data_IF_172361900430
#
_entry.id   IF_172361900430
#
_cell.length_a   1.000
_cell.length_b   1.000
_cell.length_c   1.000
_cell.angle_alpha   90.00
_cell.angle_beta   90.00
_cell.angle_gamma   90.00
#
_symmetry.space_group_name_H-M   'P 1'
#
loop_
_entity.id
_entity.type
_entity.pdbx_description
1 polymer ?
#
# COMPACT_ATOMS: atom_id res chain seq x y z
N UNK A 1 18.43 35.55 15.33
CA UNK A 1 17.31 34.51 15.83
C UNK A 1 17.06 33.86 15.06
N UNK A 2 17.14 32.08 15.05
CA UNK A 2 16.78 31.34 13.65
C UNK A 2 15.38 31.14 13.71
N UNK A 3 14.30 30.81 12.56
CA UNK A 3 13.07 30.49 13.15
C UNK A 3 12.68 29.62 14.05
N UNK A 4 13.79 28.60 14.45
CA UNK A 4 14.01 27.37 15.32
C UNK A 4 13.94 27.65 16.95
N UNK A 5 14.82 29.48 17.06
CA UNK A 5 14.45 30.04 17.89
C UNK A 5 12.89 30.59 18.29
N UNK A 6 12.26 30.76 17.76
CA UNK A 6 10.79 31.34 17.62
C UNK A 6 9.74 30.36 18.23
N UNK A 7 9.89 29.27 17.49
CA UNK A 7 9.12 27.78 17.81
C UNK A 7 9.50 27.64 19.44
N UNK A 8 10.95 27.78 20.22
CA UNK A 8 11.00 27.97 21.59
C UNK A 8 10.37 28.58 22.57
N UNK A 9 10.28 30.03 21.88
CA UNK A 9 9.69 31.19 22.40
C UNK A 9 8.03 30.83 22.96
N UNK A 10 7.38 30.40 21.33
CA UNK A 10 6.07 30.09 21.55
C UNK A 10 5.54 29.06 21.83
N UNK A 11 7.14 28.47 22.51
CA UNK A 11 6.16 26.70 23.45
C UNK A 11 6.45 25.59 22.24
N UNK A 12 7.41 24.68 22.46
CA UNK A 12 7.87 23.67 20.91
C UNK A 12 6.60 22.60 21.00
N UNK A 13 5.50 22.29 21.72
CA UNK A 13 4.95 21.98 21.77
C UNK A 13 3.79 22.39 22.32
N UNK A 14 3.46 23.54 22.48
CA UNK A 14 1.89 24.10 23.00
C UNK A 14 0.82 23.63 22.84
N UNK A 15 -0.15 24.23 23.38
CA UNK A 15 -1.59 23.32 23.64
C UNK A 15 -2.14 23.78 21.55
N UNK A 16 -1.98 24.84 20.94
CA UNK A 16 -2.16 25.19 19.64
C UNK A 16 -1.54 24.05 19.16
N UNK A 17 -0.14 23.90 18.84
CA UNK A 17 0.41 22.59 17.93
C UNK A 17 -0.17 21.73 18.65
N UNK A 18 -0.25 21.01 19.30
CA UNK A 18 -1.22 19.79 19.74
C UNK A 18 -2.43 19.44 19.19
N UNK A 19 -3.44 20.15 19.05
CA UNK A 19 -4.79 20.57 18.51
C UNK A 19 -4.37 20.70 17.08
N UNK A 20 -3.92 20.91 16.24
CA UNK A 20 -3.09 21.36 15.03
C UNK A 20 -2.60 19.37 14.67
N UNK A 21 -1.56 19.62 15.28
CA UNK A 21 -0.99 18.06 15.11
C UNK A 21 -1.76 17.25 14.39
N UNK A 22 -2.33 17.17 15.48
CA UNK A 22 -3.80 16.24 15.43
C UNK A 22 -4.90 16.17 14.70
N UNK A 23 -5.26 17.31 13.91
CA UNK A 23 -5.73 17.42 13.01
C UNK A 23 -5.48 17.13 11.61
N UNK A 24 -3.97 17.29 11.77
CA UNK A 24 -3.10 17.02 10.47
C UNK A 24 -2.88 15.91 10.27
N UNK A 25 -2.90 14.72 11.16
CA UNK A 25 -2.17 13.66 10.96
C UNK A 25 -3.70 13.19 11.22
N UNK A 26 -4.73 13.25 11.51
CA UNK A 26 -6.46 12.05 11.01
C UNK A 26 -6.02 11.99 9.70
N UNK A 27 -5.59 13.03 8.72
CA UNK A 27 -5.28 12.34 7.33
C UNK A 27 -4.18 11.63 6.82
N UNK A 28 -3.78 11.04 7.86
CA UNK A 28 -2.19 10.12 7.61
C UNK A 28 -2.97 8.89 7.69
N UNK A 29 -4.62 8.56 8.04
CA UNK A 29 -5.27 7.50 8.39
C UNK A 29 -6.01 7.18 6.67
N UNK A 30 -6.34 8.51 6.00
CA UNK A 30 -6.77 7.97 4.88
C UNK A 30 -5.41 7.95 4.04
N UNK A 31 -4.52 8.34 3.55
CA UNK A 31 -3.50 8.10 3.53
C UNK A 31 -2.69 6.94 3.13
N UNK A 32 -3.29 6.22 4.70
CA UNK A 32 -2.64 4.77 4.66
C UNK A 32 -3.61 3.56 3.74
N UNK A 33 -4.94 4.22 3.79
CA UNK A 33 -5.99 3.10 2.82
C UNK A 33 -5.36 3.19 2.08
N UNK A 34 -5.34 4.58 1.31
CA UNK A 34 -4.68 4.32 -0.14
C UNK A 34 -3.44 3.54 -0.48
N UNK A 35 -2.38 3.71 0.08
CA UNK A 35 -1.69 3.22 0.05
C UNK A 35 -1.27 1.59 0.16
N UNK A 36 -2.33 1.29 0.72
CA UNK A 36 -2.35 -0.14 0.83
C UNK A 36 -3.06 -0.73 0.34
N UNK A 37 -4.14 -0.56 0.19
CA UNK A 37 -5.60 -1.00 -0.89
C UNK A 37 -5.17 -1.93 -1.90
N UNK A 38 -4.65 -2.13 -2.15
CA UNK A 38 -3.94 -3.16 -3.19
C UNK A 38 -3.57 -4.39 -2.58
N UNK A 39 -3.30 -4.90 -1.47
CA UNK A 39 -3.08 -5.74 -0.73
C UNK A 39 -4.99 -6.94 -1.30
N UNK A 40 -5.79 -5.92 -1.19
CA UNK A 40 -7.07 -6.23 -0.82
C UNK A 40 -7.83 -6.17 -2.20
N UNK A 41 -7.56 -4.96 -2.85
CA UNK A 41 -8.00 -5.01 -4.55
C UNK A 41 -7.86 -6.00 -5.23
N UNK A 42 -6.31 -6.04 -5.28
CA UNK A 42 -5.63 -6.54 -6.44
C UNK A 42 -5.03 -8.56 -5.86
N UNK A 43 -6.00 -8.54 -4.69
CA UNK A 43 -5.61 -10.09 -4.08
C UNK A 43 -6.12 -10.59 -5.72
N UNK A 44 -5.89 -12.34 -5.37
CA UNK A 44 -6.03 -13.02 -6.30
C UNK A 44 -6.43 -14.33 -5.62
N UNK A 45 -7.94 -14.60 -6.00
CA UNK A 45 -8.37 -15.70 -5.22
C UNK A 45 -8.38 -16.98 -6.47
N UNK A 46 -8.23 -18.07 -5.56
CA UNK A 46 -8.07 -19.27 -5.98
C UNK A 46 -9.25 -19.51 -7.63
N UNK A 47 -8.85 -19.85 -8.80
CA UNK A 47 -9.71 -20.11 -9.55
C UNK A 47 -9.34 -21.51 -10.67
N UNK A 48 -10.43 -21.64 -11.03
CA UNK A 48 -10.67 -22.67 -12.08
C UNK A 48 -10.93 -22.03 -13.63
N UNK A 49 -10.67 -23.05 -15.02
CA UNK A 49 -11.53 -22.53 -15.99
C UNK A 49 -13.05 -22.69 -15.92
N UNK A 50 -13.65 -21.87 -16.62
CA UNK A 50 -15.34 -22.26 -16.33
C UNK A 50 -15.46 -23.38 -17.47
N UNK A 51 -16.27 -24.40 -16.92
CA UNK A 51 -16.99 -25.16 -17.87
C UNK A 51 -18.30 -24.84 -18.46
N UNK A 52 -18.56 -24.95 -19.69
CA UNK A 52 -20.04 -24.66 -19.95
C UNK A 52 -20.81 -25.93 -19.60
N UNK A 53 -21.98 -25.72 -19.01
CA UNK A 53 -22.86 -26.40 -19.09
C UNK A 53 -23.63 -27.23 -19.81
N UNK A 54 -22.59 -28.20 -20.36
CA UNK A 54 -23.06 -28.67 -21.64
C UNK A 54 -24.53 -29.10 -21.09
N UNK A 55 -25.53 -29.64 -21.93
CA UNK A 55 -26.55 -30.22 -22.09
C UNK A 55 -26.37 -32.24 -21.79
N UNK A 56 -25.19 -32.04 -20.64
CA UNK A 56 -25.04 -33.42 -20.02
C UNK A 56 -26.17 -34.36 -19.48
N UNK A 57 -27.61 -33.90 -19.48
CA UNK A 57 -28.77 -34.04 -19.01
C UNK A 57 -29.21 -35.85 -20.44
N UNK A 58 -29.06 -35.44 -21.22
CA UNK A 58 -28.97 -36.40 -22.20
C UNK A 58 -28.34 -37.35 -22.72
N UNK A 59 -27.11 -37.33 -21.90
CA UNK A 59 -25.63 -38.31 -22.35
C UNK A 59 -25.71 -39.36 -21.09
N UNK A 60 -25.81 -40.30 -21.13
CA UNK A 60 -25.85 -41.50 -19.83
C UNK A 60 -24.05 -41.22 -19.86
N UNK A 61 -23.56 -40.90 -18.51
CA UNK A 61 -22.49 -40.79 -18.39
C UNK A 61 -21.77 -42.37 -17.88
N UNK A 62 -22.13 -42.99 -18.25
CA UNK A 62 -21.97 -44.61 -17.66
C UNK A 62 -22.30 -44.55 -15.50
N UNK A 63 -21.33 -45.01 -15.08
CA UNK A 63 -21.53 -44.53 -13.26
C UNK A 63 -20.65 -43.42 -12.82
N UNK A 64 -20.68 -42.40 -13.77
CA UNK A 64 -19.52 -41.23 -13.46
C UNK A 64 -20.42 -40.46 -12.76
N UNK A 65 -20.08 -39.13 -12.30
CA UNK A 65 -21.06 -37.90 -11.74
C UNK A 65 -20.54 -36.73 -13.22
N UNK A 66 -21.71 -35.67 -13.18
CA UNK A 66 -21.28 -34.84 -13.58
C UNK A 66 -19.78 -33.39 -13.25
N UNK A 67 -20.06 -33.69 -11.70
CA UNK A 67 -19.20 -33.30 -10.97
C UNK A 67 -17.57 -33.82 -10.95
N UNK A 68 -17.88 -35.54 -11.60
CA UNK A 68 -16.20 -35.82 -11.78
C UNK A 68 -15.82 -35.69 -13.28
N UNK A 69 -16.92 -35.55 -14.04
CA UNK A 69 -16.77 -34.84 -15.34
C UNK A 69 -16.15 -33.53 -15.68
N UNK A 70 -16.51 -32.36 -15.05
CA UNK A 70 -16.37 -31.14 -14.68
C UNK A 70 -14.48 -31.20 -13.92
N UNK A 71 -14.73 -31.81 -12.91
CA UNK A 71 -13.34 -31.88 -12.23
C UNK A 71 -12.26 -32.60 -12.95
N UNK A 72 -12.44 -33.87 -14.00
CA UNK A 72 -11.56 -34.11 -15.03
C UNK A 72 -11.41 -32.74 -15.90
N UNK A 73 -11.95 -32.24 -16.62
CA UNK A 73 -11.71 -31.64 -17.73
C UNK A 73 -10.87 -30.29 -17.24
N UNK A 74 -10.81 -29.93 -16.07
CA UNK A 74 -10.50 -29.16 -15.01
C UNK A 74 -9.18 -29.05 -14.38
N UNK A 75 -8.94 -30.99 -14.69
CA UNK A 75 -7.58 -31.14 -14.08
C UNK A 75 -6.20 -31.32 -15.23
N UNK A 76 -6.52 -30.77 -16.11
CA UNK A 76 -5.58 -29.92 -17.26
C UNK A 76 -4.18 -29.25 -16.86
N UNK A 77 -5.02 -28.48 -16.01
CA UNK A 77 -4.10 -27.27 -15.08
C UNK A 77 -4.82 -26.53 -14.96
N UNK A 78 -4.39 -25.13 -14.02
CA UNK A 78 -4.87 -23.71 -13.74
C UNK A 78 -4.86 -23.22 -14.59
N UNK A 79 -4.82 -22.96 -16.03
CA UNK A 79 -4.90 -22.39 -17.37
C UNK A 79 -5.19 -22.81 -18.60
N UNK A 80 -5.27 -24.37 -18.22
CA UNK A 80 -5.75 -24.88 -19.31
C UNK A 80 -6.77 -26.19 -19.37
N UNK A 81 -7.50 -26.27 -20.21
CA UNK A 81 -9.13 -27.25 -19.86
C UNK A 81 -8.72 -28.46 -21.01
N UNK A 82 -9.09 -29.79 -20.88
CA UNK A 82 -8.97 -30.35 -21.47
C UNK A 82 -10.30 -29.86 -22.52
N UNK A 83 -10.09 -30.77 -23.98
CA UNK A 83 -10.79 -30.26 -24.93
C UNK A 83 -12.59 -31.20 -25.10
N UNK A 84 -13.46 -30.57 -24.55
CA UNK A 84 -14.90 -31.01 -24.07
C UNK A 84 -15.22 -31.69 -25.15
N UNK A 85 -15.10 -31.67 -26.46
CA UNK A 85 -15.78 -32.43 -27.36
C UNK A 85 -15.13 -33.60 -27.59
N UNK A 86 -13.97 -33.75 -27.85
CA UNK A 86 -12.96 -34.81 -27.39
C UNK A 86 -12.95 -35.80 -26.62
N UNK A 87 -13.62 -35.30 -25.25
CA UNK A 87 -13.70 -36.68 -23.97
C UNK A 87 -15.00 -36.72 -24.12
N UNK A 88 -16.60 -35.88 -24.82
CA UNK A 88 -17.49 -36.48 -24.73
C UNK A 88 -17.85 -36.94 -25.73
N UNK A 89 -16.84 -37.27 -26.77
CA UNK A 89 -17.18 -38.25 -28.07
C UNK A 89 -16.10 -39.65 -27.61
N UNK A 90 -15.12 -39.64 -26.62
CA UNK A 90 -14.79 -40.69 -26.47
C UNK A 90 -15.40 -41.63 -25.49
N UNK A 91 -16.18 -41.19 -24.33
CA UNK A 91 -16.90 -41.26 -23.39
C UNK A 91 -18.38 -41.91 -24.14
N UNK A 92 -18.59 -40.97 -24.93
CA UNK A 92 -20.13 -41.58 -25.51
C UNK A 92 -20.33 -42.72 -26.99
N UNK A 93 -18.80 -43.15 -27.28
CA UNK A 93 -18.31 -44.24 -27.53
C UNK A 93 -18.31 -45.48 -27.03
N UNK A 94 -18.45 -45.40 -25.92
CA UNK A 94 -18.30 -46.67 -24.86
C UNK A 94 -17.28 -47.35 -25.08
N UNK A 95 -16.10 -46.35 -25.46
CA UNK A 95 -15.01 -48.11 -25.32
C UNK A 95 -13.98 -47.35 -24.60
N UNK A 96 -14.65 -45.87 -23.66
CA UNK A 96 -13.93 -45.74 -22.19
C UNK A 96 -14.27 -44.69 -21.59
N UNK A 97 -14.09 -45.19 -19.81
CA UNK A 97 -14.50 -44.78 -18.89
C UNK A 97 -13.82 -43.29 -18.68
N UNK A 98 -13.72 -42.21 -17.89
CA UNK A 98 -13.24 -41.50 -17.24
C UNK A 98 -12.19 -42.06 -16.79
N UNK A 99 -12.22 -43.08 -15.93
CA UNK A 99 -11.01 -43.31 -15.06
C UNK A 99 -9.90 -44.31 -16.12
N UNK A 100 -10.91 -44.71 -17.43
CA UNK A 100 -9.60 -45.62 -18.56
C UNK A 100 -9.38 -44.16 -19.32
N UNK A 101 -9.21 -43.07 -19.07
CA UNK A 101 -8.94 -42.36 -19.84
C UNK A 101 -7.31 -41.50 -19.25
N UNK A 102 -8.02 -41.91 -17.53
CA UNK A 102 -6.92 -41.12 -16.64
C UNK A 102 -5.46 -42.55 -16.69
N UNK A 103 -6.12 -43.83 -16.44
CA UNK A 103 -5.36 -44.49 -16.51
C UNK A 103 -4.54 -44.84 -17.68
N UNK A 104 -4.91 -45.19 -18.64
CA UNK A 104 -4.43 -45.60 -20.39
C UNK A 104 -3.93 -44.59 -20.89
N UNK A 105 -3.76 -43.38 -20.29
CA UNK A 105 -2.64 -42.26 -20.79
C UNK A 105 -3.44 -41.70 -22.18
N UNK A 106 -4.84 -41.77 -22.77
CA UNK A 106 -5.02 -41.18 -23.39
C UNK A 106 -5.19 -39.73 -23.74
N UNK A 107 -4.14 -39.47 -24.88
CA UNK A 107 -3.83 -38.52 -25.46
C UNK A 107 -4.94 -37.57 -25.87
N UNK A 108 -5.54 -36.53 -24.45
CA UNK A 108 -6.30 -35.90 -25.06
C UNK A 108 -5.62 -34.29 -25.28
N UNK A 109 -6.13 -33.96 -26.25
CA UNK A 109 -5.38 -31.95 -26.58
C UNK A 109 -6.00 -31.19 -25.42
N UNK A 110 -5.50 -30.28 -25.14
CA UNK A 110 -5.51 -29.38 -24.19
C UNK A 110 -5.74 -28.08 -24.66
N UNK A 111 -6.81 -27.09 -24.52
CA UNK A 111 -7.21 -25.90 -24.67
C UNK A 111 -6.98 -24.99 -23.79
N UNK A 112 -6.42 -23.48 -24.50
CA UNK A 112 -6.34 -22.39 -23.44
C UNK A 112 -7.90 -22.28 -22.82
N UNK A 113 -8.02 -21.31 -21.59
CA UNK A 113 -9.11 -21.67 -21.10
C UNK A 113 -9.69 -19.69 -21.27
N UNK A 114 -10.66 -19.61 -21.78
CA UNK A 114 -11.34 -18.17 -21.81
C UNK A 114 -12.38 -17.26 -21.34
N UNK A 115 -12.79 -18.28 -19.95
CA UNK A 115 -13.26 -17.91 -19.13
C UNK A 115 -13.66 -18.62 -17.71
N UNK A 116 -13.61 -18.11 -16.60
CA UNK A 116 -12.87 -18.55 -15.11
C UNK A 116 -14.10 -18.36 -14.46
N UNK A 117 -13.93 -19.49 -13.30
CA UNK A 117 -14.94 -19.55 -11.79
C UNK A 117 -13.96 -18.94 -10.49
N UNK A 118 -13.82 -17.93 -10.19
CA UNK A 118 -13.43 -17.51 -9.06
C UNK A 118 -13.81 -17.93 -7.59
N UNK A 119 -13.01 -19.03 -7.23
CA UNK A 119 -13.33 -18.82 -5.33
C UNK A 119 -13.90 -17.70 -4.91
N UNK A 120 -15.02 -17.43 -4.04
CA UNK A 120 -15.26 -16.68 -3.41
C UNK A 120 -15.01 -16.73 -1.72
N UNK A 121 -14.40 -17.56 -1.33
CA UNK A 121 -14.44 -18.19 0.16
C UNK A 121 -13.76 -17.01 0.87
N UNK A 122 -12.71 -16.35 0.46
CA UNK A 122 -11.80 -15.52 0.96
C UNK A 122 -12.19 -13.86 1.04
N UNK A 123 -11.81 -13.43 -0.96
CA UNK A 123 -12.46 -12.71 -1.26
C UNK A 123 -13.64 -12.50 -2.06
N UNK A 124 -14.25 -11.17 -2.16
CA UNK A 124 -15.20 -10.98 -3.17
C UNK A 124 -14.33 -10.40 -4.06
N UNK A 125 -15.34 -9.91 -5.25
CA UNK A 125 -15.11 -9.39 -6.55
C UNK A 125 -13.44 -8.41 -6.21
N UNK A 126 -12.86 -8.81 -7.00
CA UNK A 126 -11.70 -7.73 -7.16
C UNK A 126 -11.29 -7.29 -8.55
N UNK A 127 -10.17 -6.61 -8.48
CA UNK A 127 -10.06 -6.49 -10.16
C UNK A 127 -9.24 -7.36 -10.73
N UNK A 128 -8.98 -8.47 -10.38
CA UNK A 128 -8.08 -9.72 -10.94
C UNK A 128 -9.73 -10.11 -11.47
N UNK A 129 -10.80 -10.94 -10.49
CA UNK A 129 -11.52 -11.66 -10.78
C UNK A 129 -12.80 -10.58 -11.80
N UNK A 130 -12.79 -9.59 -11.77
CA UNK A 130 -13.82 -8.55 -12.93
C UNK A 130 -12.98 -8.19 -14.28
N UNK A 131 -11.36 -8.53 -14.16
CA UNK A 131 -10.80 -8.17 -15.25
C UNK A 131 -9.93 -9.36 -15.89
N UNK A 132 -10.30 -10.30 -15.67
CA UNK A 132 -9.47 -11.54 -15.49
C UNK A 132 -8.19 -11.54 -15.93
N UNK A 133 -7.59 -11.04 -14.89
CA UNK A 133 -5.91 -10.99 -14.83
C UNK A 133 -5.50 -12.34 -14.15
N UNK A 134 -5.49 -13.29 -15.04
CA UNK A 134 -4.67 -14.70 -14.89
C UNK A 134 -4.58 -15.11 -16.27
N UNK A 135 -3.18 -16.35 -15.82
CA UNK A 135 -2.69 -16.73 -16.60
C UNK A 135 -2.06 -15.78 -17.67
N UNK A 136 -2.44 -15.71 -18.56
CA UNK A 136 -1.90 -15.00 -19.97
C UNK A 136 -1.55 -13.50 -19.68
N UNK A 137 -2.52 -12.87 -19.07
CA UNK A 137 -2.70 -11.56 -18.09
C UNK A 137 -2.65 -11.25 -16.65
N UNK A 138 -2.05 -12.58 -15.94
CA UNK A 138 -0.99 -12.30 -14.37
C UNK A 138 -0.16 -11.61 -14.61
N UNK A 139 0.40 -10.93 -15.30
CA UNK A 139 1.74 -10.09 -15.42
C UNK A 139 1.45 -8.67 -15.00
N UNK A 140 0.04 -8.15 -15.83
CA UNK A 140 -0.98 -6.91 -15.85
C UNK A 140 -1.35 -6.57 -14.04
N UNK A 141 -1.24 -7.48 -13.33
CA UNK A 141 -1.54 -6.92 -11.91
C UNK A 141 -0.30 -6.97 -11.50
N UNK A 142 0.79 -7.42 -11.57
CA UNK A 142 2.05 -6.95 -10.97
C UNK A 142 2.19 -5.87 -11.52
N UNK A 143 2.40 -5.55 -12.91
CA UNK A 143 2.35 -4.41 -13.62
C UNK A 143 1.27 -3.28 -12.48
N UNK A 144 0.49 -3.40 -12.64
CA UNK A 144 -0.64 -2.32 -11.61
C UNK A 144 0.21 -1.83 -10.56
N UNK A 145 0.64 -3.05 -9.75
CA UNK A 145 0.96 -2.42 -8.44
C UNK A 145 2.56 -1.38 -8.96
N UNK A 146 3.24 -1.64 -10.01
CA UNK A 146 4.56 -0.85 -10.50
C UNK A 146 3.97 0.54 -10.65
N UNK A 147 2.95 0.64 -11.37
CA UNK A 147 2.76 1.81 -12.14
C UNK A 147 2.54 2.50 -11.19
N UNK A 148 1.52 2.04 -10.23
CA UNK A 148 0.97 3.29 -8.86
C UNK A 148 2.34 3.67 -8.04
N UNK A 149 3.42 2.97 -7.83
CA UNK A 149 4.46 3.11 -7.11
C UNK A 149 5.07 4.06 -8.25
N UNK A 150 5.01 4.11 -9.61
CA UNK A 150 5.59 5.03 -10.91
C UNK A 150 4.67 6.11 -10.52
N UNK A 151 3.43 6.38 -10.27
CA UNK A 151 2.65 7.42 -9.72
C UNK A 151 2.94 7.98 -8.49
N UNK A 152 3.45 7.19 -7.54
CA UNK A 152 3.92 7.83 -6.15
C UNK A 152 5.25 8.43 -6.42
N UNK A 153 6.08 8.15 -7.09
CA UNK A 153 7.80 8.36 -7.33
C UNK A 153 7.12 10.10 -8.41
N UNK A 154 6.65 10.31 -9.28
CA UNK A 154 6.28 11.14 -10.11
C UNK A 154 5.68 12.64 -8.80
N UNK A 155 4.67 11.77 -8.11
CA UNK A 155 3.74 13.04 -6.98
C UNK A 155 4.73 13.07 -6.05
N UNK A 156 5.50 12.41 -5.83
CA UNK A 156 6.56 13.06 -4.61
C UNK A 156 7.67 14.01 -4.83
N UNK A 157 8.02 14.26 -6.21
CA UNK A 157 8.74 15.25 -7.32
C UNK A 157 7.72 16.29 -7.63
N UNK A 158 6.40 16.12 -8.05
CA UNK A 158 5.62 16.99 -8.54
C UNK A 158 5.09 17.93 -7.46
N UNK A 159 4.70 17.36 -6.35
CA UNK A 159 3.83 18.01 -5.24
C UNK A 159 4.98 18.15 -3.91
N UNK A 160 6.11 17.86 -3.84
CA UNK A 160 6.84 17.89 -2.89
C UNK A 160 7.19 19.45 -3.21
N UNK A 161 7.72 19.77 -4.63
CA UNK A 161 8.01 21.23 -5.40
C UNK A 161 6.75 22.38 -5.22
N UNK A 162 5.92 21.45 -5.47
CA UNK A 162 4.72 22.51 -5.67
C UNK A 162 4.10 22.81 -4.43
N UNK A 163 4.56 22.03 -3.18
CA UNK A 163 4.26 22.79 -2.16
C UNK A 163 5.23 24.02 -1.33
N UNK A 164 6.29 23.80 -1.90
CA UNK A 164 7.57 24.92 -1.75
C UNK A 164 7.50 26.34 -2.64
N UNK A 165 6.96 25.68 -3.82
CA UNK A 165 6.43 27.37 -4.84
C UNK A 165 4.56 27.98 -4.27
N UNK A 166 3.94 26.86 -3.93
CA UNK A 166 2.47 27.43 -3.56
C UNK A 166 2.53 27.82 -2.28
N UNK A 167 3.01 26.71 -1.24
CA UNK A 167 2.46 26.91 -0.12
C UNK A 167 1.91 25.24 0.34
N UNK A 168 2.18 25.15 1.74
CA UNK A 168 1.70 23.97 2.25
C UNK A 168 -0.22 23.35 2.27
N UNK A 169 -0.83 24.47 2.42
CA UNK A 169 -1.77 24.54 2.42
C UNK A 169 -2.78 24.49 1.31
N UNK A 170 -2.57 25.22 0.31
CA UNK A 170 -3.06 25.15 -1.06
C UNK A 170 -2.64 23.71 -2.19
N UNK A 171 -1.40 23.37 -1.78
CA UNK A 171 -0.76 21.69 -2.23
C UNK A 171 -1.51 21.03 -1.45
N UNK A 172 -1.87 21.02 -0.19
CA UNK A 172 -3.08 19.88 0.39
C UNK A 172 -4.06 20.03 0.01
N UNK A 173 -4.86 20.87 0.06
CA UNK A 173 -6.19 21.09 -1.09
C UNK A 173 -6.43 20.45 -2.67
N UNK A 174 -4.99 20.72 -3.23
CA UNK A 174 -5.16 20.07 -4.57
C UNK A 174 -5.31 18.95 -4.51
N UNK A 175 -3.86 18.02 -3.36
CA UNK A 175 -3.28 16.61 -3.96
C UNK A 175 -5.17 16.30 -3.20
N UNK A 176 -6.09 16.76 -2.44
CA UNK A 176 -7.18 16.05 -1.71
C UNK A 176 -8.19 15.82 -2.58
N UNK A 177 -8.47 17.17 -3.34
CA UNK A 177 -9.41 17.41 -4.63
C UNK A 177 -8.82 16.37 -5.69
N UNK A 178 -7.50 16.01 -5.83
CA UNK A 178 -7.29 15.50 -7.23
C UNK A 178 -7.39 13.51 -6.42
N UNK A 179 -7.45 13.04 -5.32
CA UNK A 179 -7.47 12.28 -4.36
C UNK A 179 -8.77 11.72 -4.76
N UNK A 180 -10.26 12.60 -4.38
CA UNK A 180 -11.23 12.45 -4.36
C UNK A 180 -11.47 11.74 -5.62
N UNK A 181 -11.43 13.02 -6.73
CA UNK A 181 -11.60 12.79 -8.40
C UNK A 181 -11.36 11.45 -8.84
N UNK A 182 -9.60 10.95 -8.74
CA UNK A 182 -9.66 10.15 -9.43
C UNK A 182 -9.89 8.70 -8.60
N UNK A 183 -10.06 8.47 -6.95
CA UNK A 183 -10.42 7.47 -6.76
C UNK A 183 -11.87 7.34 -7.04
N UNK A 184 -12.91 8.56 -6.94
CA UNK A 184 -14.51 7.45 -7.21
C UNK A 184 -14.53 7.34 -9.05
N UNK A 185 -13.25 8.03 -10.04
CA UNK A 185 -13.42 7.57 -11.02
C UNK A 185 -12.84 6.04 -11.74
N UNK A 186 -11.80 5.64 -10.33
CA UNK A 186 -11.08 4.53 -10.58
C UNK A 186 -12.14 3.61 -10.14
N UNK A 187 -12.96 3.88 -9.09
CA UNK A 187 -14.05 2.70 -8.65
C UNK A 187 -14.81 2.89 -9.90
N UNK A 188 -15.17 3.53 -10.36
CA UNK A 188 -16.41 3.32 -11.69
C UNK A 188 -15.73 2.91 -12.79
N UNK A 189 -14.41 2.44 -13.04
CA UNK A 189 -13.47 2.24 -14.25
C UNK A 189 -14.48 0.90 -14.74
N UNK A 190 -14.62 0.67 -15.95
CA UNK A 190 -15.47 -0.10 -16.40
C UNK A 190 -14.62 -1.52 -17.29
N UNK A 191 -12.84 -0.94 -17.42
CA UNK A 191 -11.94 -1.98 -17.60
C UNK A 191 -10.62 -1.39 -17.16
N UNK A 192 -9.85 -2.41 -17.28
CA UNK A 192 -8.37 -2.63 -16.71
C UNK A 192 -7.63 -1.28 -17.41
N UNK A 193 -8.01 -0.64 -18.66
CA UNK A 193 -6.76 0.29 -19.32
C UNK A 193 -7.60 1.51 -19.00
N UNK A 194 -8.51 1.85 -18.67
CA UNK A 194 -9.64 3.16 -17.75
C UNK A 194 -9.02 3.19 -16.71
N UNK A 195 -8.77 2.34 -15.62
CA UNK A 195 -8.49 1.89 -14.06
C UNK A 195 -7.36 2.55 -14.14
N UNK A 196 -6.30 1.88 -14.39
CA UNK A 196 -4.88 2.09 -14.35
C UNK A 196 -4.45 3.46 -14.36
N UNK A 197 -4.57 4.36 -15.60
CA UNK A 197 -4.14 5.80 -15.43
C UNK A 197 -4.35 7.01 -14.27
N UNK A 198 -6.04 6.75 -13.82
CA UNK A 198 -6.62 6.51 -12.92
C UNK A 198 -5.86 6.17 -11.48
N UNK A 199 -5.32 5.34 -11.09
CA UNK A 199 -4.18 4.65 -10.16
C UNK A 199 -3.19 5.28 -10.52
N UNK A 200 -2.66 5.45 -11.16
CA UNK A 200 -1.05 6.51 -11.41
C UNK A 200 -1.76 7.82 -10.56
N UNK A 201 -2.41 8.07 -11.06
CA UNK A 201 -2.83 9.69 -10.66
C UNK A 201 -3.08 9.89 -9.23
N UNK A 202 -3.40 8.53 -8.84
CA UNK A 202 -4.21 7.96 -7.16
C UNK A 202 -2.73 7.88 -6.11
N UNK A 203 -1.92 7.55 -6.67
CA UNK A 203 -0.42 7.36 -6.36
C UNK A 203 -0.22 8.61 -5.92
N UNK A 204 0.10 9.38 -7.49
CA UNK A 204 0.72 10.66 -7.15
C UNK A 204 0.10 11.67 -6.13
N UNK A 205 -1.35 11.68 -6.25
CA UNK A 205 -2.40 12.30 -5.00
C UNK A 205 -1.99 11.73 -3.68
N UNK A 206 -1.83 10.55 -3.42
CA UNK A 206 -1.98 9.94 -2.13
C UNK A 206 -0.39 10.35 -1.28
N UNK A 207 0.93 10.15 -1.83
CA UNK A 207 2.08 10.66 -1.91
C UNK A 207 2.47 11.84 -1.81
N UNK A 208 1.58 12.96 -2.67
CA UNK A 208 2.20 14.54 -2.86
C UNK A 208 0.99 14.68 -1.43
N UNK A 209 0.00 13.99 -0.62
CA UNK A 209 -1.10 14.09 0.51
C UNK A 209 0.19 13.77 1.50
N UNK A 210 0.41 12.58 1.75
CA UNK A 210 1.40 12.12 2.93
C UNK A 210 2.61 13.06 3.05
N UNK A 211 3.02 13.49 1.99
CA UNK A 211 4.18 14.39 2.65
C UNK A 211 4.38 15.70 2.52
N UNK A 212 3.09 16.52 2.38
CA UNK A 212 2.68 17.57 2.78
C UNK A 212 2.36 17.78 4.04
N UNK A 213 1.69 16.82 4.92
CA UNK A 213 1.17 16.45 6.35
C UNK A 213 2.32 16.44 6.77
N UNK A 214 3.26 15.56 6.62
CA UNK A 214 4.36 15.54 7.30
C UNK A 214 5.06 16.58 7.54
N UNK A 215 5.35 17.31 6.14
CA UNK A 215 6.23 18.78 6.64
C UNK A 215 5.59 19.68 7.51
N UNK A 216 3.62 19.73 7.21
CA UNK A 216 2.84 20.89 8.03
C UNK A 216 3.51 20.49 9.30
N UNK A 217 3.21 19.15 9.58
CA UNK A 217 3.09 18.48 11.27
C UNK A 217 4.70 18.94 11.99
N UNK A 218 5.86 19.10 11.16
CA UNK A 218 7.58 18.95 11.90
C UNK A 218 8.12 20.51 11.54
N UNK A 219 7.09 21.41 10.82
CA UNK A 219 7.46 22.41 10.60
C UNK A 219 6.58 23.34 11.59
N UNK A 220 5.37 22.55 12.50
CA UNK A 220 4.40 23.56 13.36
C UNK A 220 5.17 23.41 14.52
N UNK A 221 6.25 22.30 15.17
CA UNK A 221 6.72 22.15 16.00
C UNK A 221 8.06 22.41 16.30
N UNK A 222 8.55 22.93 17.33
CA UNK A 222 9.57 23.13 18.09
C UNK A 222 11.14 22.09 17.53
N UNK A 223 12.45 22.49 17.09
CA UNK A 223 13.41 21.33 17.21
C UNK A 223 13.17 20.11 17.85
N UNK A 224 13.00 19.88 19.41
CA UNK A 224 12.73 18.87 19.93
C UNK A 224 11.91 18.23 20.08
N UNK A 225 10.95 18.40 19.49
CA UNK A 225 9.66 17.26 19.51
C UNK A 225 9.57 16.92 17.99
N UNK A 226 10.33 17.45 16.95
CA UNK A 226 10.07 17.21 15.36
C UNK A 226 10.36 15.84 15.19
N UNK A 227 11.32 14.38 16.48
CA UNK A 227 11.39 13.65 15.98
C UNK A 227 10.10 12.82 16.42
N UNK A 228 9.38 13.68 17.74
CA UNK A 228 7.80 13.01 18.02
C UNK A 228 7.08 13.27 17.15
N UNK A 229 6.80 14.44 16.47
CA UNK A 229 5.60 14.80 15.64
C UNK A 229 5.97 13.95 14.17
N UNK A 230 7.49 13.36 13.91
CA UNK A 230 7.53 12.66 12.96
C UNK A 230 7.66 11.10 12.61
N UNK A 231 7.39 10.59 14.49
CA UNK A 231 6.70 9.17 14.50
C UNK A 231 5.30 9.10 14.87
N UNK A 232 4.23 10.59 15.23
CA UNK A 232 3.10 9.71 15.80
C UNK A 232 2.48 9.87 14.39
N UNK A 233 2.85 10.53 13.36
CA UNK A 233 1.94 10.43 12.30
C UNK A 233 2.20 9.42 11.81
N UNK A 234 3.24 8.48 11.69
CA UNK A 234 3.46 7.18 11.49
C UNK A 234 2.21 6.00 12.33
N UNK A 235 1.89 6.58 13.49
CA UNK A 235 1.10 6.08 14.59
C UNK A 235 -0.18 6.19 14.35
N UNK A 236 -0.69 7.43 13.37
CA UNK A 236 -2.03 7.57 12.73
C UNK A 236 -2.31 6.51 11.15
N UNK A 237 -0.65 6.32 10.59
CA UNK A 237 -1.06 5.56 9.35
C UNK A 237 -1.43 4.00 9.86
N UNK A 238 -1.27 3.98 10.99
CA UNK A 238 -0.88 2.41 11.30
C UNK A 238 -2.30 1.90 11.77
N UNK A 239 -3.26 3.18 12.54
CA UNK A 239 -4.82 2.99 12.70
C UNK A 239 -5.22 3.15 11.30
N UNK A 240 -4.93 3.48 10.20
CA UNK A 240 -5.65 3.29 8.66
C UNK A 240 -5.22 1.97 8.29
N UNK A 241 -4.13 1.99 8.27
CA UNK A 241 -3.64 0.30 8.38
C UNK A 241 -4.18 -0.72 8.30
N UNK A 242 -4.81 -0.44 10.10
CA UNK A 242 -5.75 -1.55 10.63
C UNK A 242 -6.78 -1.52 10.18
N UNK A 243 -7.57 -0.34 10.47
CA UNK A 243 -9.09 -0.20 9.75
C UNK A 243 -9.06 -0.32 8.60
N UNK A 244 -8.07 -0.50 7.44
CA UNK A 244 -8.63 -0.90 6.11
C UNK A 244 -8.65 -2.35 6.19
N UNK A 245 -8.03 -3.03 7.08
CA UNK A 245 -8.07 -4.77 6.94
C UNK A 245 -9.55 -4.83 7.70
N UNK A 246 -10.24 -4.29 8.42
CA UNK A 246 -11.63 -4.84 9.02
C UNK A 246 -13.16 -3.81 7.64
N UNK A 247 -12.42 -2.84 7.25
CA UNK A 247 -13.57 -2.13 6.21
C UNK A 247 -13.21 -3.65 4.59
N UNK A 248 -12.18 -3.90 4.59
CA UNK A 248 -12.10 -4.72 3.55
C UNK A 248 -12.61 -6.14 3.78
N UNK A 249 -12.53 -6.72 5.01
CA UNK A 249 -13.07 -7.10 5.34
C UNK A 249 -14.85 -7.78 5.31
N UNK A 250 -15.52 -6.24 5.68
CA UNK A 250 -16.76 -6.02 5.70
C UNK A 250 -17.45 -5.92 4.27
N UNK A 251 -16.45 -5.47 3.47
CA UNK A 251 -17.48 -4.81 2.10
C UNK A 251 -17.25 -6.09 1.09
N UNK A 252 -15.99 -6.11 0.96
CA UNK A 252 -15.44 -7.69 -0.10
C UNK A 252 -15.27 -7.46 -1.20
N UNK A 253 -16.07 -6.44 -1.80
CA UNK A 253 -16.22 -5.44 -2.94
C UNK A 253 -15.01 -4.47 -3.28
N UNK A 254 -14.09 -4.61 -4.31
CA UNK A 254 -13.16 -3.98 -4.37
C UNK A 254 -13.84 -2.00 -4.82
N UNK A 255 -14.68 -2.16 -5.78
CA UNK A 255 -15.27 -0.80 -6.10
C UNK A 255 -15.68 -0.09 -5.04
N UNK A 256 -17.27 -0.64 -4.07
CA UNK A 256 -17.08 -0.15 -2.76
C UNK A 256 -16.26 -0.01 -1.85
N UNK A 257 -14.87 -1.28 -1.64
CA UNK A 257 -13.75 -0.75 -1.28
C UNK A 257 -13.11 0.56 -1.34
N UNK A 258 -12.94 0.78 -2.17
CA UNK A 258 -12.21 2.25 -2.85
C UNK A 258 -13.23 3.65 -3.01
N UNK A 259 -14.66 3.33 -2.99
CA UNK A 259 -15.49 4.19 -2.62
C UNK A 259 -15.27 4.64 -1.25
N UNK A 260 -15.45 3.45 -0.65
CA UNK A 260 -15.62 3.59 1.18
C UNK A 260 -14.30 4.28 1.64
N UNK A 261 -12.82 4.02 0.99
CA UNK A 261 -11.91 4.69 1.48
C UNK A 261 -11.74 6.28 0.96
N UNK A 262 -12.29 6.55 -0.11
CA UNK A 262 -11.94 8.01 -0.85
C UNK A 262 -12.77 8.67 -0.71
N UNK A 263 -14.56 8.55 -0.38
CA UNK A 263 -15.48 8.99 -0.32
C UNK A 263 -15.08 10.09 1.01
N UNK A 264 -14.61 9.61 2.29
CA UNK A 264 -14.51 10.07 3.66
C UNK A 264 -13.70 11.35 3.31
N UNK A 265 -12.77 11.39 2.68
CA UNK A 265 -11.93 12.69 2.26
C UNK A 265 -12.79 14.00 2.09
N UNK A 266 -13.69 13.75 1.83
CA UNK A 266 -14.65 15.45 1.70
C UNK A 266 -15.01 15.39 3.43
N UNK A 267 -14.53 14.75 4.37
CA UNK A 267 -14.69 15.51 5.81
C UNK A 267 -13.21 16.08 6.25
N UNK A 268 -12.32 16.03 4.94
CA UNK A 268 -11.27 17.23 5.45
C UNK A 268 -11.69 18.54 4.26
N UNK A 269 -12.50 18.84 3.99
CA UNK A 269 -12.95 20.21 3.01
C UNK A 269 -12.79 21.02 3.84
N UNK A 270 -13.70 21.04 5.32
CA UNK A 270 -13.74 21.93 6.48
C UNK A 270 -12.15 22.69 6.79
N UNK A 271 -11.08 21.83 7.05
CA UNK A 271 -9.97 22.45 7.19
C UNK A 271 -9.43 23.41 6.42
N UNK A 272 -9.55 23.78 5.35
CA UNK A 272 -9.50 24.86 4.71
C UNK A 272 -9.70 26.44 5.64
N UNK A 273 -10.42 26.50 6.81
CA UNK A 273 -10.85 27.28 7.75
C UNK A 273 -9.58 26.75 9.09
N UNK A 274 -9.50 25.70 9.41
CA UNK A 274 -9.31 25.56 10.42
C UNK A 274 -7.57 25.40 10.41
N UNK A 275 -7.11 24.67 9.13
CA UNK A 275 -5.22 24.33 9.26
C UNK A 275 -5.00 26.07 8.47
N UNK A 276 -3.64 26.64 9.21
CA UNK A 276 -3.04 27.65 9.23
C UNK A 276 -2.39 27.26 7.89
N UNK A 277 -1.55 28.45 6.87
CA UNK A 277 -0.17 27.83 6.43
C UNK A 277 0.84 28.29 7.57
N UNK A 278 2.29 26.84 6.68
CA UNK A 278 3.36 26.97 7.12
C UNK A 278 3.83 28.39 7.52
N UNK A 279 3.76 29.00 8.78
CA UNK A 279 4.58 29.71 9.71
C UNK A 279 6.05 30.59 8.54
N UNK A 280 6.38 28.97 8.39
CA UNK A 280 8.22 29.11 7.98
C UNK A 280 8.04 29.19 6.51
N UNK A 281 6.98 28.87 5.56
CA UNK A 281 6.76 29.23 4.26
C UNK A 281 6.48 30.15 3.87
N UNK A 282 5.63 31.13 4.91
CA UNK A 282 5.37 32.75 4.64
C UNK A 282 6.17 33.33 4.86
N UNK A 283 7.29 33.27 6.02
CA UNK A 283 8.59 34.44 6.32
C UNK A 283 9.36 34.24 4.86
N UNK A 284 9.74 32.54 4.48
CA UNK A 284 10.49 32.97 3.55
C UNK A 284 10.10 33.03 1.95
N UNK A 285 8.74 33.46 1.67
CA UNK A 285 7.81 34.11 0.58
C UNK A 285 7.39 35.23 1.10
N UNK A 286 8.12 36.12 2.05
CA UNK A 286 7.80 37.41 2.57
C UNK A 286 6.30 37.68 2.30
N UNK A 287 5.76 37.12 3.13
CA UNK A 287 3.98 37.33 3.59
C UNK A 287 4.11 37.27 4.97
N UNK A 288 5.13 38.64 5.49
CA UNK A 288 5.26 39.31 6.42
C UNK A 288 3.22 38.74 7.27
N UNK A 289 3.15 39.91 7.42
CA UNK A 289 1.87 40.51 7.54
C UNK A 289 0.42 39.34 8.37
N UNK A 290 0.91 37.88 7.25
CA UNK A 290 -0.09 36.57 7.56
C UNK A 290 0.78 35.76 8.26
N UNK A 291 1.98 35.71 8.24
CA UNK A 291 2.90 35.16 9.44
C UNK A 291 2.98 35.59 10.89
N UNK A 292 2.96 37.34 11.11
CA UNK A 292 2.88 37.80 12.25
C UNK A 292 1.23 37.78 13.01
N UNK A 293 0.12 37.50 11.68
CA UNK A 293 -1.03 37.18 12.54
C UNK A 293 -1.34 36.18 12.86
N UNK A 294 -0.70 34.48 12.47
CA UNK A 294 -0.32 33.56 12.90
C UNK A 294 -0.01 33.57 14.10
N UNK A 295 1.56 34.06 14.20
CA UNK A 295 2.21 33.83 15.19
C UNK A 295 1.46 34.72 16.82
N UNK A 296 0.97 35.40 16.67
CA UNK A 296 -0.14 36.31 17.39
C UNK A 296 -1.19 35.29 17.86
N UNK A 297 -1.55 34.74 16.59
CA UNK A 297 -2.68 33.41 17.13
C UNK A 297 -2.40 32.24 17.70
N UNK A 298 -0.73 31.97 18.05
CA UNK A 298 -0.21 30.86 18.46
C UNK A 298 -0.07 31.30 20.01
N UNK A 299 0.76 32.48 19.76
CA UNK A 299 1.01 32.98 21.22
C UNK A 299 -0.05 33.26 22.39
N UNK A 300 -1.57 34.10 21.56
CA UNK A 300 -2.64 34.21 22.34
C UNK A 300 -3.32 32.72 22.62
N UNK A 301 -3.10 31.59 22.42
CA UNK A 301 -3.18 30.21 22.34
C UNK A 301 -2.46 29.17 23.17
N UNK A 302 -0.85 29.86 23.33
CA UNK A 302 0.01 29.59 23.95
C UNK A 302 0.16 30.13 25.60
N UNK A 303 -0.73 31.51 25.84
CA UNK A 303 -0.61 32.17 26.53
C UNK A 303 0.57 32.74 26.64
N UNK A 304 1.33 32.63 25.44
CA UNK A 304 2.79 33.26 25.77
C UNK A 304 2.76 35.22 25.12
N UNK A 305 3.52 35.80 25.87
CA UNK A 305 3.74 37.42 25.45
C UNK A 305 4.79 37.27 24.30
N UNK A 306 4.38 37.88 22.93
CA UNK A 306 5.72 38.54 22.36
C UNK A 306 5.90 39.57 21.79
N UNK A 307 6.78 40.13 22.58
CA UNK A 307 7.10 41.61 21.96
C UNK A 307 7.33 42.00 20.39
N UNK A 308 6.53 42.89 20.30
CA UNK A 308 6.85 43.99 18.85
C UNK A 308 7.84 43.69 18.08
N UNK A 309 9.15 44.65 18.84
CA UNK A 309 10.70 44.00 18.36
C UNK A 309 10.99 42.56 18.16
N UNK A 310 10.84 41.84 18.53
CA UNK A 310 10.82 40.33 18.43
C UNK A 310 9.85 40.02 16.69
N UNK A 311 9.23 40.32 16.68
CA UNK A 311 8.14 40.04 15.79
C UNK A 311 8.95 40.22 14.25
N UNK A 312 9.42 42.09 14.86
CA UNK A 312 9.90 42.85 13.66
C UNK A 312 11.54 42.13 13.28
N UNK A 313 11.97 41.60 14.21
CA UNK A 313 13.60 40.98 14.31
C UNK A 313 13.28 39.68 13.40
N UNK A 314 12.35 39.05 13.17
CA UNK A 314 12.26 37.92 12.63
C UNK A 314 12.12 37.72 11.33
N UNK A 315 11.59 39.00 10.77
CA UNK A 315 11.06 39.61 9.35
C UNK A 315 12.37 39.90 9.15
N UNK A 316 13.38 40.93 9.66
CA UNK A 316 14.40 41.50 9.15
C UNK A 316 15.50 39.96 8.79
N UNK A 317 15.82 39.33 9.81
CA UNK A 317 16.48 38.35 9.55
C UNK A 317 16.65 37.36 8.87
N UNK A 318 15.20 37.26 7.80
CA UNK A 318 14.89 36.25 6.61
C UNK A 318 15.48 37.06 5.41
N UNK A 319 15.27 38.40 5.48
CA UNK A 319 15.83 39.42 4.22
C UNK A 319 17.14 39.58 4.06
N UNK A 320 17.79 39.68 5.47
CA UNK A 320 19.19 39.44 5.35
C UNK A 320 19.72 38.04 5.08
N UNK A 321 19.52 36.75 5.68
CA UNK A 321 19.39 35.72 5.15
C UNK A 321 19.64 34.89 3.80
N UNK A 322 18.52 35.98 2.70
CA UNK A 322 18.37 36.12 1.62
C UNK A 322 19.06 36.57 1.01
N UNK A 323 19.96 37.94 1.36
CA UNK A 323 20.60 38.93 0.65
C UNK A 323 22.09 38.53 0.69
N UNK A 324 22.71 37.54 1.58
CA UNK A 324 23.43 36.54 1.99
C UNK A 324 23.96 35.31 1.13
N UNK A 325 22.50 34.94 0.47
CA UNK A 325 22.78 33.69 -0.29
C UNK A 325 22.39 34.40 -1.70
N UNK A 326 22.43 35.34 -1.90
CA UNK A 326 22.34 35.78 -3.86
C UNK A 326 20.96 35.51 -4.50
N UNK A 327 20.13 35.24 -4.01
CA UNK A 327 18.74 34.74 -4.66
C UNK A 327 18.76 33.75 -4.84
N UNK A 328 19.99 32.33 -4.76
CA UNK A 328 19.85 31.17 -5.39
C UNK A 328 18.64 30.48 -5.14
N UNK A 329 17.60 30.14 -6.03
CA UNK A 329 16.51 29.25 -5.60
C UNK A 329 17.16 28.01 -5.47
N UNK A 330 17.44 27.25 -4.71
CA UNK A 330 17.65 25.90 -4.44
C UNK A 330 17.10 24.80 -5.42
N UNK A 331 17.23 23.81 -5.89
CA UNK A 331 16.73 22.89 -6.94
C UNK A 331 16.75 21.53 -6.51
N UNK A 332 16.49 20.57 -7.08
CA UNK A 332 16.74 19.13 -6.84
C UNK A 332 18.13 18.86 -7.52
N UNK A 333 18.48 19.64 -8.19
CA UNK A 333 19.45 19.27 -8.95
C UNK A 333 20.68 19.37 -8.33
N UNK A 334 20.42 20.46 -7.25
CA UNK A 334 21.58 20.84 -5.91
C UNK A 334 21.85 19.93 -5.19
N UNK A 335 21.19 18.67 -5.29
CA UNK A 335 21.14 17.89 -4.02
C UNK A 335 22.99 17.07 -4.86
N UNK A 336 23.13 17.23 -6.04
CA UNK A 336 24.02 16.48 -6.74
C UNK A 336 25.26 17.22 -6.94
N UNK A 337 25.74 18.25 -5.77
CA UNK A 337 26.60 19.24 -6.26
C UNK A 337 27.54 18.38 -5.10
N UNK A 338 29.11 18.87 -5.65
CA UNK A 338 29.67 17.80 -4.79
C UNK A 338 30.37 18.75 -3.67
N UNK A 339 30.06 17.31 -2.58
CA UNK A 339 30.23 18.41 -1.04
C UNK A 339 28.65 17.87 -0.32
N UNK A 340 28.11 17.72 -1.37
CA UNK A 340 26.56 17.16 -0.26
C UNK A 340 26.09 15.84 -1.46
N UNK A 341 26.17 15.38 -2.38
CA UNK A 341 26.19 14.24 -3.12
C UNK A 341 26.15 13.21 -2.28
N UNK A 342 27.55 12.72 -1.30
CA UNK A 342 27.97 11.93 -0.98
C UNK A 342 26.87 11.71 0.44
N UNK A 343 25.88 12.64 0.97
CA UNK A 343 25.25 12.40 2.01
C UNK A 343 24.08 12.31 1.27
N UNK A 344 23.04 12.89 -0.06
CA UNK A 344 21.93 12.62 -0.99
C UNK A 344 22.20 11.24 -0.93
N UNK A 345 23.53 10.81 -1.49
CA UNK A 345 22.83 9.34 -1.78
C UNK A 345 23.47 8.77 -1.13
N UNK A 346 23.66 8.47 0.37
CA UNK A 346 23.50 7.44 1.41
C UNK A 346 21.88 7.62 2.02
N UNK A 347 21.67 8.79 2.13
CA UNK A 347 19.97 9.00 2.38
C UNK A 347 19.32 8.49 1.38
N UNK A 348 18.96 8.40 0.35
CA UNK A 348 18.73 7.59 -0.74
C UNK A 348 19.29 6.02 -0.88
N UNK A 349 19.66 5.92 -0.81
CA UNK A 349 20.21 4.44 -0.34
C UNK A 349 19.43 3.72 0.91
N UNK A 350 19.50 4.58 1.89
CA UNK A 350 18.81 4.14 2.81
C UNK A 350 17.46 4.16 2.80
N UNK A 351 16.64 5.28 2.36
CA UNK A 351 15.60 5.19 2.24
C UNK A 351 14.96 4.12 1.31
N UNK A 352 15.83 3.64 -0.27
CA UNK A 352 15.24 2.47 -1.07
C UNK A 352 15.30 1.16 -0.28
N UNK A 353 16.55 0.80 0.53
CA UNK A 353 16.32 -0.36 1.48
C UNK A 353 15.17 -0.33 2.78
N UNK A 354 14.87 1.09 3.32
CA UNK A 354 14.10 0.81 3.85
C UNK A 354 12.53 0.62 3.17
N UNK A 355 12.35 0.87 2.32
CA UNK A 355 11.36 1.09 1.30
C UNK A 355 11.11 -0.29 0.27
N UNK A 356 11.87 -0.83 0.04
CA UNK A 356 11.90 -2.18 -0.43
C UNK A 356 11.08 -2.80 0.65
N UNK A 357 11.99 -3.26 1.75
CA UNK A 357 11.88 -3.82 3.11
C UNK A 357 10.36 -3.49 3.81
N UNK A 358 9.93 -2.69 3.44
CA UNK A 358 8.79 -1.94 4.68
C UNK A 358 7.39 -2.39 3.79
N UNK A 359 7.38 -2.14 1.98
CA UNK A 359 6.25 -2.20 1.14
C UNK A 359 6.52 -3.74 0.54
N UNK A 360 7.55 -4.81 0.45
CA UNK A 360 7.79 -5.95 0.12
C UNK A 360 7.59 -6.75 1.42
N UNK A 361 7.16 -6.27 2.69
CA UNK A 361 6.96 -7.33 3.67
C UNK A 361 5.09 -7.09 3.85
N UNK A 362 4.87 -5.43 4.07
CA UNK A 362 3.38 -4.80 4.50
C UNK A 362 2.83 -5.46 2.54
N UNK A 363 3.11 -5.36 1.89
CA UNK A 363 2.04 -5.88 0.70
C UNK A 363 2.37 -7.30 0.47
N UNK A 364 3.15 -7.92 1.10
CA UNK A 364 3.46 -9.33 0.91
C UNK A 364 2.42 -10.21 1.70
N UNK A 365 1.77 -9.58 2.72
CA UNK A 365 1.49 -10.34 4.03
C UNK A 365 0.07 -10.87 3.12
N UNK A 366 -0.55 -10.80 2.59
CA UNK A 366 -2.14 -11.43 1.76
C UNK A 366 -1.22 -12.63 1.53
N UNK A 367 0.27 -12.90 1.02
CA UNK A 367 0.44 -14.20 0.99
C UNK A 367 1.36 -14.83 2.18
N UNK A 368 0.79 -14.73 3.10
CA UNK A 368 1.19 -15.40 4.26
C UNK A 368 -0.01 -16.63 4.43
N UNK A 369 0.26 -17.49 4.74
CA UNK A 369 -0.23 -18.72 5.76
C UNK A 369 -0.93 -17.92 6.42
N UNK A 370 -2.83 -18.48 6.95
CA UNK A 370 -3.78 -17.72 7.52
C UNK A 370 -4.81 -16.95 6.82
N UNK A 371 -5.36 -15.79 7.65
CA UNK A 371 -5.93 -15.18 7.18
C UNK A 371 -5.41 -13.79 6.90
N UNK A 372 -6.04 -13.65 5.66
CA UNK A 372 -5.04 -12.09 5.23
C UNK A 372 -5.30 -11.20 5.56
N UNK A 373 -7.17 -11.13 5.92
CA UNK A 373 -7.20 -9.94 6.63
C UNK A 373 -6.65 -9.65 8.51
N UNK A 374 -6.64 -10.60 9.28
CA UNK A 374 -5.65 -10.82 10.38
C UNK A 374 -4.63 -10.45 10.47
N UNK A 375 -3.64 -10.99 9.14
CA UNK A 375 -2.37 -10.67 8.76
C UNK A 375 -1.82 -9.43 8.56
N UNK A 376 -2.72 -8.75 7.42
CA UNK A 376 -2.63 -7.58 7.30
C UNK A 376 -2.79 -6.04 9.09
N UNK A 377 -3.69 -6.80 9.65
CA UNK A 377 -4.03 -6.21 10.79
C UNK A 377 -2.87 -6.28 11.37
N UNK A 378 -2.21 -7.68 12.07
CA UNK A 378 -1.32 -7.58 13.22
C UNK A 378 0.05 -6.81 12.05
N UNK A 379 -0.18 -7.22 10.88
CA UNK A 379 1.22 -5.88 10.19
C UNK A 379 1.20 -4.62 11.20
N UNK A 380 -0.53 -3.90 10.56
CA UNK A 380 -0.44 -2.47 11.00
C UNK A 380 -0.27 -2.08 12.26
N UNK A 381 -1.01 -3.30 13.38
CA UNK A 381 -0.33 -2.85 14.91
C UNK A 381 0.60 -3.15 15.82
N UNK A 382 1.37 -3.72 14.18
CA UNK A 382 3.07 -3.72 15.25
C UNK A 382 3.83 -2.82 14.93
N UNK A 383 3.08 -1.68 13.99
CA UNK A 383 3.98 0.17 14.21
C UNK A 383 3.72 0.52 15.06
N UNK A 384 2.28 0.19 15.53
CA UNK A 384 1.99 1.55 17.09
C UNK A 384 3.38 1.24 17.76
N UNK A 385 3.31 -0.45 18.84
CA UNK A 385 4.47 -0.09 19.60
C UNK A 385 6.01 0.52 19.22
N UNK A 386 6.20 0.10 17.83
CA UNK A 386 7.56 0.43 17.16
C UNK A 386 7.69 1.60 17.18
N UNK A 387 6.77 2.79 16.98
CA UNK A 387 6.72 3.99 16.83
C UNK A 387 7.45 4.44 18.34
N UNK A 388 6.79 3.87 19.39
CA UNK A 388 7.29 3.97 20.51
C UNK A 388 8.22 3.96 21.02
N UNK A 389 8.61 2.80 20.85
CA UNK A 389 9.84 2.19 21.04
C UNK A 389 11.12 2.99 20.62
N UNK A 390 10.84 3.66 19.00
CA UNK A 390 11.50 4.49 18.17
C UNK A 390 11.84 5.71 18.88
N UNK A 391 10.72 6.31 19.58
CA UNK A 391 10.64 7.55 20.55
C UNK A 391 12.00 7.75 21.68
N UNK A 392 11.84 6.17 22.49
CA UNK A 392 12.49 5.90 23.59
C UNK A 392 13.69 5.66 23.16
N UNK A 393 14.27 5.14 22.36
CA UNK A 393 15.30 4.39 21.77
C UNK A 393 16.14 5.66 21.42
N UNK A 394 15.44 6.55 20.06
CA UNK A 394 16.20 7.65 19.82
C UNK A 394 16.85 8.66 20.53
N UNK A 395 16.06 8.79 21.64
CA UNK A 395 16.26 10.41 22.65
C UNK A 395 17.68 10.03 23.02
N UNK A 396 17.38 8.93 24.15
CA UNK A 396 18.79 8.57 24.65
C UNK A 396 20.42 8.34 23.69
N UNK A 397 20.17 6.54 22.94
CA UNK A 397 21.31 6.66 21.46
C UNK A 397 21.79 6.99 20.79
N UNK A 398 20.87 8.16 20.41
CA UNK A 398 21.24 9.36 19.09
C UNK A 398 20.54 8.14 17.88
N UNK A 399 20.42 8.89 16.62
CA UNK A 399 20.24 8.09 15.17
C UNK A 399 20.66 6.96 14.96
N UNK A 400 22.10 7.40 14.67
CA UNK A 400 22.90 6.08 14.03
C UNK A 400 22.77 4.68 14.15
N UNK A 401 22.97 4.72 15.67
CA UNK A 401 23.29 3.71 16.12
C UNK A 401 22.14 2.60 16.59
N UNK A 402 20.95 2.73 16.59
CA UNK A 402 19.66 2.42 16.65
C UNK A 402 19.37 1.47 15.18
N UNK A 403 19.83 2.73 14.07
CA UNK A 403 19.10 2.35 12.83
C UNK A 403 20.09 1.56 12.37
N UNK A 404 21.25 1.17 12.38
CA UNK A 404 22.65 0.49 12.13
C UNK A 404 21.96 -0.94 12.48
N UNK A 405 21.47 -1.17 14.21
CA UNK A 405 21.12 -2.03 14.73
C UNK A 405 19.75 -2.84 14.84
N UNK A 406 19.05 -2.57 14.25
CA UNK A 406 17.48 -2.75 13.84
C UNK A 406 17.73 -2.82 12.51
N UNK A 407 18.72 -2.36 11.23
CA UNK A 407 18.62 -2.71 10.22
C UNK A 407 19.30 -4.49 10.18
N UNK A 408 20.05 -4.45 10.80
CA UNK A 408 20.93 -5.78 10.77
C UNK A 408 20.37 -6.83 11.26
N UNK A 409 19.27 -6.77 12.49
CA UNK A 409 18.55 -7.38 13.44
C UNK A 409 16.76 -7.66 12.03
N UNK A 410 16.81 -7.25 11.57
CA UNK A 410 15.57 -7.10 10.67
C UNK A 410 15.87 -7.91 9.24
N UNK A 411 17.55 -7.55 8.67
CA UNK A 411 18.06 -8.30 7.67
C UNK A 411 18.29 -9.79 7.85
N UNK A 412 18.86 -9.65 9.56
CA UNK A 412 18.74 -11.71 9.62
C UNK A 412 17.72 -12.00 10.32
N UNK A 413 16.58 -11.48 10.59
CA UNK A 413 15.15 -11.98 10.54
C UNK A 413 14.66 -12.54 8.96
N UNK A 414 15.07 -11.48 8.32
CA UNK A 414 14.42 -11.60 6.66
C UNK A 414 14.79 -13.24 6.15
N UNK A 415 16.35 -13.28 6.64
CA UNK A 415 17.02 -14.13 5.92
C UNK A 415 16.99 -15.67 6.68
N UNK A 416 16.56 -15.81 8.45
CA UNK A 416 15.71 -17.24 8.88
C UNK A 416 14.55 -17.06 8.50
N UNK A 417 13.48 -16.28 7.96
CA UNK A 417 12.56 -16.60 7.57
C UNK A 417 12.50 -17.42 6.28
N UNK A 418 13.44 -16.97 5.59
CA UNK A 418 14.16 -17.95 4.31
C UNK A 418 14.46 -19.24 4.68
N UNK A 419 15.49 -19.05 5.24
CA UNK A 419 15.86 -20.29 5.97
C UNK A 419 15.03 -21.91 6.82
N UNK A 420 13.95 -21.01 7.41
CA UNK A 420 12.82 -21.85 7.97
C UNK A 420 12.23 -22.26 7.02
N UNK A 421 12.16 -21.20 5.87
CA UNK A 421 10.82 -22.25 4.52
C UNK A 421 11.41 -23.01 4.15
N UNK A 422 12.41 -23.34 3.73
CA UNK A 422 13.22 -24.47 3.21
C UNK A 422 13.76 -25.60 4.30
N UNK A 423 13.75 -25.60 5.70
CA UNK A 423 13.32 -26.47 6.20
C UNK A 423 12.18 -27.24 6.91
N UNK A 424 10.78 -26.84 6.23
CA UNK A 424 9.70 -27.23 6.57
C UNK A 424 9.84 -28.65 5.73
N UNK A 425 9.53 -29.64 6.64
CA UNK A 425 8.98 -30.96 6.34
C UNK A 425 8.10 -30.97 4.48
N UNK A 426 7.19 -30.21 4.70
CA UNK A 426 6.53 -29.70 3.22
C UNK A 426 7.34 -29.48 2.00
N UNK A 427 8.59 -28.89 2.03
CA UNK A 427 9.48 -28.00 1.35
C UNK A 427 10.67 -29.04 1.04
N UNK A 428 11.09 -29.38 2.00
CA UNK A 428 12.36 -30.80 2.00
C UNK A 428 12.59 -31.53 0.81
N UNK A 429 13.60 -31.84 0.24
CA UNK A 429 13.67 -32.46 -1.12
C UNK A 429 12.55 -31.99 -2.52
N UNK A 430 12.06 -31.14 -2.39
CA UNK A 430 11.05 -30.61 -3.39
C UNK A 430 11.11 -29.17 -4.30
N UNK A 431 11.41 -29.20 -5.68
CA UNK A 431 11.12 -27.78 -6.09
C UNK A 431 10.26 -26.76 -5.24
N UNK A 432 10.78 -25.61 -5.20
CA UNK A 432 10.09 -24.66 -4.35
C UNK A 432 8.97 -24.32 -5.00
N UNK A 433 7.94 -24.43 -4.61
CA UNK A 433 6.49 -23.80 -4.72
C UNK A 433 6.59 -22.54 -5.08
N UNK A 434 6.29 -21.86 -6.61
CA UNK A 434 6.42 -19.91 -6.74
C UNK A 434 5.38 -19.13 -6.08
N UNK A 435 4.65 -20.20 -5.77
CA UNK A 435 3.68 -19.22 -4.75
C UNK A 435 3.13 -20.35 -3.65
N UNK A 436 2.14 -19.35 -3.01
CA UNK A 436 1.68 -20.06 -1.50
C UNK A 436 0.71 -21.26 -2.20
N UNK A 437 -0.01 -20.95 -3.04
CA UNK A 437 -1.00 -21.44 -3.75
C UNK A 437 -0.47 -22.63 -4.38
N UNK A 438 0.85 -23.22 -4.77
CA UNK A 438 1.25 -24.41 -5.16
C UNK A 438 1.44 -25.62 -3.83
N UNK A 439 1.50 -24.58 -2.67
CA UNK A 439 1.41 -25.36 -1.60
C UNK A 439 0.45 -26.04 -1.09
N UNK A 440 -0.80 -25.09 -1.03
CA UNK A 440 -2.16 -25.52 -0.98
C UNK A 440 -2.61 -26.77 -1.92
N UNK A 441 -2.37 -26.46 -3.19
CA UNK A 441 -2.34 -26.91 -4.37
C UNK A 441 -2.16 -28.67 -4.01
N UNK A 442 -0.53 -28.97 -3.93
CA UNK A 442 -0.19 -29.68 -3.58
C UNK A 442 -0.61 -30.59 -1.91
N UNK A 443 -1.22 -29.90 -0.99
CA UNK A 443 -2.12 -30.88 -0.11
C UNK A 443 -3.10 -31.00 -0.77
N UNK A 444 -3.91 -30.32 -0.98
CA UNK A 444 -5.49 -30.97 -1.71
C UNK A 444 -5.36 -32.16 -2.92
N UNK A 445 -4.18 -31.76 -3.53
CA UNK A 445 -3.67 -33.44 -4.25
C UNK A 445 -3.50 -34.26 -3.37
N UNK A 446 -3.16 -34.32 -2.34
CA UNK A 446 -2.47 -35.44 -1.44
C UNK A 446 -3.70 -35.91 -0.63
N UNK A 447 -4.22 -34.99 -0.36
CA UNK A 447 -5.50 -35.17 0.53
C UNK A 447 -6.82 -36.11 -0.04
N UNK A 448 -6.58 -35.72 -1.78
CA UNK A 448 -7.59 -36.69 -2.45
C UNK A 448 -7.00 -37.95 -3.16
N UNK A 449 -5.35 -38.25 -2.70
CA UNK A 449 -5.00 -39.28 -3.12
C UNK A 449 -5.22 -40.37 -1.75
N UNK A 450 -5.25 -39.64 -0.88
CA UNK A 450 -4.96 -40.62 0.29
C UNK A 450 -6.73 -41.24 0.82
N UNK A 451 -7.61 -40.05 0.00
CA UNK A 451 -9.40 -40.47 0.24
C UNK A 451 -9.67 -41.75 -1.05
N UNK A 452 -9.04 -41.33 -2.33
CA UNK A 452 -8.54 -42.61 -3.03
C UNK A 452 -8.61 -44.08 -2.13
N UNK A 453 -7.19 -44.11 -1.62
CA UNK A 453 -6.70 -44.95 -1.41
C UNK A 453 -7.63 -46.19 -0.16
N UNK A 454 -8.40 -45.29 0.79
CA UNK A 454 -9.00 -45.71 1.59
C UNK A 454 -10.44 -46.30 1.12
N UNK A 455 -10.89 -46.21 0.02
CA UNK A 455 -11.77 -47.01 -0.61
C UNK A 455 -11.60 -48.20 -1.56
N UNK A 456 -10.21 -48.47 -1.21
CA UNK A 456 -9.80 -49.93 -1.56
C UNK A 456 -9.54 -51.17 -1.12
N UNK A 457 -10.10 -51.14 0.54
CA UNK A 457 -9.70 -51.70 1.36
C UNK A 457 -10.89 -52.00 2.30
N UNK A 458 -12.21 -52.87 1.24
CA UNK A 458 -13.56 -53.27 2.25
C UNK A 458 -13.48 -55.02 1.65
#
# INVERSE_FOLDING_TARGET
MHFDDLLKVLGELGRYQQIRLFYIYLVAIVCAFHAMNMVFVSAKPDYKCHVSKANVSDRIFGNTTEKDFQDFLQSAGKCEIYDEKMVSKLISSGKYTLNDIITNNVTVPKNKCTEWDYSREVYGPTIVTQFDLVCDKDWLRSTSKTLYFFGRLVGAVCFGQLSDIVGRKPTFFACLLMLLIVGCVASAAPNFYVFIPFYILQGAAQTGLFLVIFIMGTELVGPSYRMFAGFVIHAFYAIGYMTLAGLSYGIGNWRYIELVITVPVVLFVPYIWLLPESIRWLLSNHKEEEAKRIIRKVAATNHVEISEELLEDLTKLDEKSETETKGRKYTIIDLCRPGIICLSLNVWFNWLVNAMLYYGLSLGTGNLGGDPYINFCIAGAVEIPACIMCILILNPLGRRRPLCVIMVIGGAACIATGFIALLLPETSGKPLPQTLEDVIGTEKRKAKYRGIKMKDCS
#
